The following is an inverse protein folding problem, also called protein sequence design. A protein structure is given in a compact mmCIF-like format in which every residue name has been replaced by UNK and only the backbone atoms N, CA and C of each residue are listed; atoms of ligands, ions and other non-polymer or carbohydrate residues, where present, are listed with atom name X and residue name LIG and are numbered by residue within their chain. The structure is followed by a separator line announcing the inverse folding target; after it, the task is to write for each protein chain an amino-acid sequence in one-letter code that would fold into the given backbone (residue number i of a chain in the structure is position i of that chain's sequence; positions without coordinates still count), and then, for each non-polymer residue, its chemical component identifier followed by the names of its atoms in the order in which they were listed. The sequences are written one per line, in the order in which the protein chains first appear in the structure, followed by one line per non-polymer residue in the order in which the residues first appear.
data_IF_459074139342
#
_entry.id   IF_459074139342
#
_cell.length_a   1.000
_cell.length_b   1.000
_cell.length_c   1.000
_cell.angle_alpha   90.00
_cell.angle_beta   90.00
_cell.angle_gamma   90.00
#
_symmetry.space_group_name_H-M   'P 1'
#
loop_
_entity.id
_entity.type
_entity.pdbx_description
1 polymer ?
2 polymer ?
3 polymer ?
#
# COMPACT_ATOMS: atom_id res chain seq x y z
N UNK A 1 10.49 -12.51 -13.57
CA UNK A 1 10.10 -11.14 -13.84
C UNK A 1 8.69 -11.01 -14.39
N UNK A 2 7.71 -11.03 -13.49
CA UNK A 2 6.31 -10.91 -13.88
C UNK A 2 5.79 -9.50 -13.59
N UNK A 3 4.57 -9.24 -14.05
CA UNK A 3 3.86 -8.02 -13.74
C UNK A 3 2.47 -8.38 -13.23
N UNK A 4 1.87 -7.46 -12.49
CA UNK A 4 0.62 -7.75 -11.80
C UNK A 4 -0.36 -6.60 -11.94
N UNK A 5 -1.61 -6.94 -12.24
CA UNK A 5 -2.74 -6.04 -12.12
C UNK A 5 -3.55 -6.48 -10.91
N UNK A 6 -3.66 -5.62 -9.91
CA UNK A 6 -4.30 -5.98 -8.65
C UNK A 6 -5.35 -4.94 -8.27
N UNK A 7 -6.47 -5.41 -7.74
CA UNK A 7 -7.58 -4.57 -7.31
C UNK A 7 -7.84 -4.79 -5.84
N UNK A 8 -8.00 -3.70 -5.10
CA UNK A 8 -8.15 -3.73 -3.64
C UNK A 8 -9.46 -3.06 -3.27
N UNK A 9 -10.42 -3.85 -2.78
CA UNK A 9 -11.69 -3.34 -2.31
C UNK A 9 -11.69 -3.24 -0.79
N UNK A 10 -12.36 -2.22 -0.27
CA UNK A 10 -12.57 -2.09 1.17
C UNK A 10 -13.95 -1.53 1.41
N UNK A 11 -14.75 -2.26 2.18
CA UNK A 11 -16.07 -1.81 2.62
C UNK A 11 -16.11 -1.89 4.14
N UNK A 12 -16.48 -0.80 4.80
CA UNK A 12 -16.46 -0.79 6.25
C UNK A 12 -17.53 0.13 6.79
N UNK A 13 -18.28 -0.36 7.78
CA UNK A 13 -19.15 0.49 8.58
C UNK A 13 -18.36 1.00 9.78
N UNK A 14 -18.58 2.24 10.14
CA UNK A 14 -17.88 2.87 11.25
C UNK A 14 -18.89 3.33 12.30
N UNK A 15 -18.47 3.45 13.56
CA UNK A 15 -19.45 3.69 14.65
C UNK A 15 -20.34 4.91 14.45
N UNK A 16 -19.75 6.07 14.21
CA UNK A 16 -20.52 7.30 14.19
C UNK A 16 -21.05 7.74 12.84
N UNK A 17 -21.42 6.77 12.00
CA UNK A 17 -21.95 7.08 10.68
C UNK A 17 -22.70 5.85 10.16
N UNK A 18 -24.02 5.95 10.07
CA UNK A 18 -24.77 4.99 9.30
C UNK A 18 -24.33 4.97 7.85
N UNK A 19 -24.56 3.82 7.18
CA UNK A 19 -24.20 3.60 5.79
C UNK A 19 -22.70 3.37 5.65
N UNK A 20 -22.26 2.18 5.26
CA UNK A 20 -20.81 1.93 5.15
C UNK A 20 -20.21 2.59 3.92
N UNK A 21 -18.89 2.75 3.97
CA UNK A 21 -18.10 3.36 2.92
C UNK A 21 -17.46 2.29 2.06
N UNK A 22 -17.18 2.61 0.80
CA UNK A 22 -16.59 1.65 -0.12
C UNK A 22 -15.46 2.32 -0.88
N UNK A 23 -14.26 1.75 -0.76
CA UNK A 23 -13.07 2.23 -1.47
C UNK A 23 -12.59 1.11 -2.39
N UNK A 24 -12.30 1.47 -3.65
CA UNK A 24 -11.86 0.52 -4.65
C UNK A 24 -10.73 1.14 -5.46
N UNK A 25 -9.51 0.63 -5.28
CA UNK A 25 -8.35 1.11 -6.01
C UNK A 25 -7.71 -0.05 -6.75
N UNK A 26 -7.01 0.28 -7.81
CA UNK A 26 -6.34 -0.72 -8.63
C UNK A 26 -4.89 -0.37 -8.84
N UNK A 27 -4.04 -1.39 -8.85
CA UNK A 27 -2.60 -1.23 -9.01
C UNK A 27 -2.12 -2.03 -10.21
N UNK A 28 -1.14 -1.46 -10.91
CA UNK A 28 -0.21 -2.19 -11.77
C UNK A 28 1.16 -2.10 -11.10
N UNK A 29 1.68 -3.26 -10.68
CA UNK A 29 2.94 -3.35 -9.94
C UNK A 29 2.79 -2.55 -8.65
N UNK A 30 3.59 -1.51 -8.43
CA UNK A 30 3.49 -0.63 -7.26
C UNK A 30 3.02 0.76 -7.68
N UNK A 31 2.13 0.83 -8.68
CA UNK A 31 1.64 2.10 -9.22
C UNK A 31 0.12 2.08 -9.21
N UNK A 32 -0.48 2.93 -8.38
CA UNK A 32 -1.92 3.09 -8.38
C UNK A 32 -2.35 3.91 -9.59
N UNK A 33 -3.42 3.47 -10.26
CA UNK A 33 -3.88 4.14 -11.47
C UNK A 33 -5.36 4.49 -11.47
N UNK A 34 -6.15 3.98 -10.53
CA UNK A 34 -7.58 4.25 -10.51
C UNK A 34 -8.08 4.19 -9.07
N UNK A 35 -9.17 4.90 -8.81
CA UNK A 35 -9.80 4.90 -7.50
C UNK A 35 -11.31 5.03 -7.67
N UNK A 36 -12.02 4.60 -6.63
CA UNK A 36 -13.46 4.80 -6.49
C UNK A 36 -13.74 4.89 -4.99
N UNK A 37 -14.52 5.89 -4.58
CA UNK A 37 -14.94 6.01 -3.19
C UNK A 37 -16.37 6.54 -3.14
N UNK A 38 -17.25 5.84 -2.44
CA UNK A 38 -18.67 6.17 -2.43
C UNK A 38 -19.05 7.37 -1.57
N UNK A 39 -18.09 7.99 -0.88
CA UNK A 39 -18.39 9.14 -0.03
C UNK A 39 -18.50 10.44 -0.81
N UNK A 40 -18.78 10.39 -2.11
CA UNK A 40 -18.82 11.57 -2.96
C UNK A 40 -20.26 11.89 -3.34
N UNK A 41 -20.43 13.00 -4.07
CA UNK A 41 -21.73 13.40 -4.57
C UNK A 41 -22.28 12.33 -5.50
N UNK A 42 -21.93 12.39 -6.79
CA UNK A 42 -22.11 11.27 -7.68
C UNK A 42 -20.79 10.53 -7.77
N UNK A 43 -20.59 9.45 -7.02
CA UNK A 43 -19.27 8.82 -6.97
C UNK A 43 -18.89 8.24 -8.33
N UNK A 44 -17.67 8.55 -8.76
CA UNK A 44 -17.20 8.16 -10.08
C UNK A 44 -15.81 7.56 -9.99
N UNK A 45 -15.52 6.65 -10.92
CA UNK A 45 -14.15 6.18 -11.11
C UNK A 45 -13.33 7.28 -11.78
N UNK A 46 -12.15 7.54 -11.23
CA UNK A 46 -11.31 8.66 -11.63
C UNK A 46 -9.89 8.19 -11.86
N UNK A 47 -9.12 8.89 -12.69
CA UNK A 47 -7.74 8.48 -12.94
C UNK A 47 -6.81 8.92 -11.82
N UNK A 48 -5.82 8.06 -11.53
CA UNK A 48 -4.77 8.36 -10.57
C UNK A 48 -3.39 8.05 -11.12
N UNK A 49 -3.24 8.08 -12.44
CA UNK A 49 -1.96 7.88 -13.10
C UNK A 49 -1.97 8.68 -14.40
N UNK A 50 -0.82 9.19 -14.85
CA UNK A 50 -0.84 10.08 -16.03
C UNK A 50 -1.38 9.42 -17.29
N UNK A 51 -0.93 8.19 -17.59
CA UNK A 51 -1.33 7.54 -18.82
C UNK A 51 -2.83 7.24 -18.85
N UNK A 52 -3.51 7.27 -17.70
CA UNK A 52 -4.96 7.10 -17.70
C UNK A 52 -5.70 8.40 -17.98
N UNK A 53 -5.01 9.53 -17.97
CA UNK A 53 -5.57 10.76 -18.51
C UNK A 53 -5.88 10.65 -19.99
N UNK A 54 -5.24 9.70 -20.69
CA UNK A 54 -5.41 9.50 -22.12
C UNK A 54 -6.41 8.39 -22.46
N UNK A 55 -6.88 7.63 -21.46
CA UNK A 55 -7.60 6.39 -21.74
C UNK A 55 -8.95 6.64 -22.41
N UNK A 56 -9.51 7.85 -22.29
CA UNK A 56 -10.79 8.12 -22.94
C UNK A 56 -10.65 8.16 -24.45
N UNK A 57 -9.44 8.38 -24.96
CA UNK A 57 -9.23 8.40 -26.40
C UNK A 57 -9.51 7.02 -27.02
N UNK A 58 -8.84 5.99 -26.49
CA UNK A 58 -9.01 4.63 -27.02
C UNK A 58 -10.22 3.91 -26.44
N UNK A 59 -10.80 4.41 -25.36
CA UNK A 59 -11.96 3.77 -24.73
C UNK A 59 -12.80 4.85 -24.09
N UNK A 60 -13.71 5.48 -24.85
CA UNK A 60 -14.48 6.61 -24.30
C UNK A 60 -15.43 6.21 -23.19
N UNK A 61 -15.83 4.95 -23.10
CA UNK A 61 -16.75 4.50 -22.06
C UNK A 61 -16.05 3.93 -20.84
N UNK A 62 -14.71 3.92 -20.82
CA UNK A 62 -13.98 3.30 -19.71
C UNK A 62 -14.44 3.85 -18.37
N UNK A 63 -14.57 5.18 -18.28
CA UNK A 63 -14.95 5.79 -17.01
C UNK A 63 -16.40 5.51 -16.66
N UNK A 64 -17.29 5.50 -17.66
CA UNK A 64 -18.69 5.18 -17.41
C UNK A 64 -18.86 3.71 -17.04
N UNK A 65 -18.20 2.82 -17.79
CA UNK A 65 -18.33 1.38 -17.51
C UNK A 65 -17.72 1.02 -16.16
N UNK A 66 -16.57 1.61 -15.84
CA UNK A 66 -15.92 1.28 -14.56
C UNK A 66 -16.61 1.96 -13.38
N UNK A 67 -17.24 3.11 -13.60
CA UNK A 67 -18.10 3.67 -12.57
C UNK A 67 -19.29 2.76 -12.31
N UNK A 68 -19.83 2.16 -13.37
CA UNK A 68 -20.94 1.22 -13.20
C UNK A 68 -20.52 0.01 -12.39
N UNK A 69 -19.36 -0.58 -12.72
CA UNK A 69 -18.93 -1.79 -12.05
C UNK A 69 -18.61 -1.56 -10.58
N UNK A 70 -18.05 -0.40 -10.25
CA UNK A 70 -17.67 -0.12 -8.86
C UNK A 70 -18.87 0.27 -8.01
N UNK A 71 -19.82 0.98 -8.60
CA UNK A 71 -21.01 1.36 -7.87
C UNK A 71 -21.87 0.14 -7.56
N UNK A 72 -21.91 -0.82 -8.48
CA UNK A 72 -22.56 -2.10 -8.18
C UNK A 72 -21.77 -2.86 -7.12
N UNK A 73 -20.45 -2.92 -7.27
CA UNK A 73 -19.61 -3.60 -6.29
C UNK A 73 -19.83 -3.02 -4.89
N UNK A 74 -19.90 -1.68 -4.80
CA UNK A 74 -20.18 -1.04 -3.52
C UNK A 74 -21.47 -1.57 -2.91
N UNK A 75 -22.48 -1.79 -3.75
CA UNK A 75 -23.79 -2.21 -3.24
C UNK A 75 -23.76 -3.65 -2.72
N UNK A 76 -23.15 -4.57 -3.49
CA UNK A 76 -23.18 -5.97 -3.10
C UNK A 76 -22.40 -6.23 -1.81
N UNK A 77 -21.34 -5.46 -1.57
CA UNK A 77 -20.52 -5.69 -0.38
C UNK A 77 -20.98 -4.89 0.83
N UNK A 78 -21.91 -3.95 0.65
CA UNK A 78 -22.60 -3.38 1.80
C UNK A 78 -23.63 -4.35 2.34
N UNK A 79 -24.31 -5.09 1.45
CA UNK A 79 -25.15 -6.19 1.88
C UNK A 79 -24.29 -7.31 2.46
N UNK A 80 -23.09 -7.53 1.90
CA UNK A 80 -22.21 -8.57 2.42
C UNK A 80 -21.77 -8.30 3.84
N UNK A 81 -21.60 -7.02 4.19
CA UNK A 81 -21.35 -6.66 5.58
C UNK A 81 -22.46 -7.18 6.48
N UNK A 82 -23.71 -6.96 6.07
CA UNK A 82 -24.85 -7.43 6.86
C UNK A 82 -24.88 -8.95 6.92
N UNK A 83 -24.67 -9.61 5.78
CA UNK A 83 -24.73 -11.07 5.73
C UNK A 83 -23.73 -11.69 6.69
N UNK A 84 -22.45 -11.35 6.55
CA UNK A 84 -21.42 -11.94 7.39
C UNK A 84 -21.61 -11.56 8.85
N UNK A 85 -21.96 -10.30 9.10
CA UNK A 85 -22.26 -9.86 10.47
C UNK A 85 -23.33 -10.73 11.11
N UNK A 86 -24.29 -11.18 10.32
CA UNK A 86 -25.31 -12.08 10.80
C UNK A 86 -24.83 -13.50 10.99
N UNK A 87 -23.97 -13.98 10.08
CA UNK A 87 -23.37 -15.30 10.25
C UNK A 87 -22.69 -15.41 11.61
N UNK A 88 -22.00 -14.36 12.02
CA UNK A 88 -21.31 -14.33 13.31
C UNK A 88 -22.20 -13.80 14.43
N UNK A 89 -23.50 -13.62 14.17
CA UNK A 89 -24.47 -13.09 15.14
C UNK A 89 -23.84 -11.88 15.85
N UNK A 90 -23.25 -10.99 15.06
CA UNK A 90 -22.77 -9.76 15.67
C UNK A 90 -23.90 -8.75 15.65
N UNK A 91 -23.74 -7.70 16.44
CA UNK A 91 -24.78 -6.70 16.60
C UNK A 91 -24.53 -5.53 15.67
N UNK A 92 -25.60 -4.78 15.41
CA UNK A 92 -25.50 -3.59 14.58
C UNK A 92 -24.55 -2.55 15.16
N UNK A 93 -24.22 -2.66 16.45
CA UNK A 93 -23.45 -1.61 17.12
C UNK A 93 -22.03 -1.52 16.56
N UNK A 94 -21.36 -2.67 16.40
CA UNK A 94 -19.95 -2.68 16.10
C UNK A 94 -19.63 -2.16 14.70
N UNK A 95 -18.33 -2.03 14.45
CA UNK A 95 -17.80 -1.59 13.17
C UNK A 95 -16.99 -2.73 12.56
N UNK A 96 -17.33 -3.10 11.33
CA UNK A 96 -16.77 -4.27 10.70
C UNK A 96 -16.27 -3.95 9.30
N UNK A 97 -15.46 -4.86 8.75
CA UNK A 97 -14.73 -4.60 7.51
C UNK A 97 -14.75 -5.84 6.63
N UNK A 98 -15.07 -5.64 5.35
CA UNK A 98 -14.90 -6.66 4.32
C UNK A 98 -13.90 -6.12 3.31
N UNK A 99 -12.88 -6.92 3.01
CA UNK A 99 -11.85 -6.56 2.05
C UNK A 99 -11.81 -7.60 0.93
N UNK A 100 -11.54 -7.14 -0.28
CA UNK A 100 -11.38 -8.02 -1.42
C UNK A 100 -10.10 -7.67 -2.17
N UNK A 101 -9.38 -8.69 -2.60
CA UNK A 101 -8.16 -8.53 -3.37
C UNK A 101 -8.17 -9.56 -4.50
N UNK A 102 -8.20 -9.07 -5.75
CA UNK A 102 -8.20 -9.96 -6.90
C UNK A 102 -7.30 -9.38 -7.98
N UNK A 103 -6.71 -10.27 -8.77
CA UNK A 103 -5.82 -9.85 -9.82
C UNK A 103 -5.11 -11.03 -10.44
N UNK A 104 -4.06 -10.71 -11.21
CA UNK A 104 -3.35 -11.74 -11.98
C UNK A 104 -1.88 -11.38 -12.07
N UNK A 105 -1.04 -12.42 -12.09
CA UNK A 105 0.39 -12.31 -12.36
C UNK A 105 0.67 -12.85 -13.75
N UNK A 106 1.25 -12.02 -14.61
CA UNK A 106 1.49 -12.36 -16.01
C UNK A 106 2.99 -12.43 -16.27
N UNK A 107 3.41 -13.44 -17.01
CA UNK A 107 4.81 -13.64 -17.34
C UNK A 107 5.25 -12.78 -18.52
N UNK A 108 6.43 -13.10 -19.07
CA UNK A 108 7.05 -12.20 -20.07
C UNK A 108 6.16 -11.81 -21.25
N UNK A 109 5.50 -12.75 -21.90
CA UNK A 109 4.73 -12.49 -23.12
C UNK A 109 3.28 -12.95 -22.94
N UNK A 110 2.55 -12.19 -22.13
CA UNK A 110 1.13 -12.45 -21.92
C UNK A 110 0.83 -13.81 -21.32
N UNK A 111 1.67 -14.26 -20.39
CA UNK A 111 1.60 -15.61 -19.86
C UNK A 111 1.10 -15.54 -18.42
N UNK A 112 -0.16 -15.92 -18.21
CA UNK A 112 -0.75 -15.91 -16.87
C UNK A 112 -0.02 -16.88 -15.96
N UNK A 113 0.66 -16.34 -14.93
CA UNK A 113 1.32 -17.17 -13.94
C UNK A 113 0.34 -17.64 -12.86
N UNK A 114 -0.39 -16.71 -12.25
CA UNK A 114 -1.34 -17.01 -11.19
C UNK A 114 -2.51 -16.05 -11.23
N UNK A 115 -3.67 -16.55 -10.82
CA UNK A 115 -4.84 -15.70 -10.61
C UNK A 115 -5.40 -15.93 -9.22
N UNK A 116 -5.98 -14.87 -8.66
CA UNK A 116 -6.39 -14.94 -7.26
C UNK A 116 -7.58 -14.02 -7.00
N UNK A 117 -8.39 -14.41 -6.02
CA UNK A 117 -9.48 -13.59 -5.50
C UNK A 117 -9.67 -13.97 -4.04
N UNK A 118 -9.41 -13.03 -3.13
CA UNK A 118 -9.38 -13.31 -1.71
C UNK A 118 -10.24 -12.30 -0.97
N UNK A 119 -10.84 -12.76 0.14
CA UNK A 119 -11.73 -11.94 0.95
C UNK A 119 -11.38 -12.08 2.41
N UNK A 120 -11.36 -10.95 3.11
CA UNK A 120 -11.16 -10.91 4.55
C UNK A 120 -12.36 -10.26 5.22
N UNK A 121 -12.67 -10.72 6.43
CA UNK A 121 -13.69 -10.10 7.26
C UNK A 121 -13.05 -9.67 8.58
N UNK A 122 -13.09 -8.37 8.84
CA UNK A 122 -12.41 -7.77 10.00
C UNK A 122 -10.95 -8.17 10.04
N UNK A 123 -10.30 -8.16 8.87
CA UNK A 123 -8.87 -8.32 8.77
C UNK A 123 -8.36 -9.74 8.82
N UNK A 124 -9.24 -10.74 8.85
CA UNK A 124 -8.84 -12.14 8.85
C UNK A 124 -9.37 -12.81 7.59
N UNK A 125 -8.56 -13.71 7.03
CA UNK A 125 -8.96 -14.40 5.80
C UNK A 125 -10.29 -15.12 5.99
N UNK A 126 -11.19 -14.94 5.02
CA UNK A 126 -12.53 -15.50 5.06
C UNK A 126 -12.72 -16.56 3.99
N UNK A 127 -12.59 -16.19 2.72
CA UNK A 127 -12.73 -17.13 1.61
C UNK A 127 -11.77 -16.69 0.51
N UNK A 128 -11.30 -17.66 -0.27
CA UNK A 128 -10.31 -17.40 -1.30
C UNK A 128 -10.50 -18.37 -2.44
N UNK A 129 -10.26 -17.89 -3.66
CA UNK A 129 -10.26 -18.75 -4.84
C UNK A 129 -8.99 -19.58 -4.87
N UNK A 130 -9.13 -20.88 -5.08
CA UNK A 130 -7.97 -21.75 -5.16
C UNK A 130 -7.16 -21.45 -6.42
N UNK A 131 -5.91 -21.94 -6.43
CA UNK A 131 -5.05 -21.69 -7.57
C UNK A 131 -5.58 -22.33 -8.85
N UNK A 132 -6.30 -23.45 -8.73
CA UNK A 132 -6.94 -24.06 -9.89
C UNK A 132 -8.07 -23.19 -10.43
N UNK A 133 -8.54 -22.21 -9.65
CA UNK A 133 -9.57 -21.25 -10.03
C UNK A 133 -10.94 -21.89 -10.23
N UNK A 134 -11.10 -23.16 -9.86
CA UNK A 134 -12.38 -23.85 -9.96
C UNK A 134 -12.93 -24.24 -8.60
N UNK A 135 -12.33 -23.78 -7.51
CA UNK A 135 -12.76 -24.15 -6.18
C UNK A 135 -12.30 -23.08 -5.19
N UNK A 136 -12.88 -23.14 -3.99
CA UNK A 136 -12.56 -22.20 -2.92
C UNK A 136 -12.11 -22.96 -1.68
N UNK A 137 -11.40 -22.26 -0.81
CA UNK A 137 -11.16 -22.69 0.56
C UNK A 137 -11.80 -21.69 1.50
N UNK A 138 -12.59 -22.18 2.44
CA UNK A 138 -13.26 -21.34 3.42
C UNK A 138 -12.54 -21.44 4.76
N UNK A 139 -12.45 -20.29 5.44
CA UNK A 139 -11.69 -20.24 6.69
C UNK A 139 -12.43 -20.96 7.82
N UNK A 140 -13.65 -20.51 8.12
CA UNK A 140 -14.41 -21.10 9.21
C UNK A 140 -15.81 -21.51 8.77
N UNK A 141 -16.67 -21.84 9.73
CA UNK A 141 -18.02 -22.29 9.41
C UNK A 141 -18.80 -21.21 8.67
N UNK A 142 -18.72 -19.96 9.13
CA UNK A 142 -19.46 -18.88 8.48
C UNK A 142 -19.05 -18.72 7.03
N UNK A 143 -17.79 -18.98 6.71
CA UNK A 143 -17.35 -18.91 5.32
C UNK A 143 -17.88 -20.09 4.51
N UNK A 144 -18.17 -21.22 5.17
CA UNK A 144 -18.75 -22.36 4.44
C UNK A 144 -20.13 -22.02 3.91
N UNK A 145 -20.89 -21.19 4.64
CA UNK A 145 -22.12 -20.62 4.10
C UNK A 145 -21.88 -20.01 2.73
N UNK A 146 -20.84 -19.17 2.64
CA UNK A 146 -20.55 -18.47 1.39
C UNK A 146 -20.10 -19.44 0.30
N UNK A 147 -19.19 -20.36 0.64
CA UNK A 147 -18.66 -21.29 -0.34
C UNK A 147 -19.77 -22.16 -0.93
N UNK A 148 -20.69 -22.64 -0.09
CA UNK A 148 -21.80 -23.44 -0.58
C UNK A 148 -22.71 -22.60 -1.47
N UNK A 149 -22.92 -21.33 -1.10
CA UNK A 149 -23.69 -20.43 -1.96
C UNK A 149 -22.99 -20.22 -3.30
N UNK A 150 -21.68 -19.97 -3.25
CA UNK A 150 -20.95 -19.66 -4.48
C UNK A 150 -20.78 -20.90 -5.35
N UNK A 151 -20.62 -22.07 -4.74
CA UNK A 151 -20.59 -23.32 -5.51
C UNK A 151 -21.87 -23.51 -6.30
N UNK A 152 -23.03 -23.37 -5.64
CA UNK A 152 -24.33 -23.40 -6.33
C UNK A 152 -24.36 -22.45 -7.51
N UNK A 153 -24.04 -21.19 -7.27
CA UNK A 153 -24.10 -20.18 -8.31
C UNK A 153 -22.93 -20.28 -9.28
N UNK A 154 -22.04 -21.25 -9.10
CA UNK A 154 -20.94 -21.43 -10.04
C UNK A 154 -20.16 -20.18 -10.31
N UNK A 155 -19.90 -19.39 -9.26
CA UNK A 155 -19.27 -18.08 -9.40
C UNK A 155 -17.79 -18.17 -9.77
N UNK A 156 -17.17 -19.33 -9.61
CA UNK A 156 -15.76 -19.47 -10.00
C UNK A 156 -15.60 -19.38 -11.51
N UNK A 157 -16.57 -19.93 -12.27
CA UNK A 157 -16.51 -19.85 -13.72
C UNK A 157 -16.53 -18.41 -14.19
N UNK A 158 -17.35 -17.57 -13.54
CA UNK A 158 -17.35 -16.15 -13.87
C UNK A 158 -16.06 -15.48 -13.43
N UNK A 159 -15.50 -15.92 -12.29
CA UNK A 159 -14.26 -15.33 -11.80
C UNK A 159 -13.09 -15.68 -12.70
N UNK A 160 -12.96 -16.97 -13.04
CA UNK A 160 -11.85 -17.41 -13.89
C UNK A 160 -11.93 -16.80 -15.28
N UNK A 161 -13.15 -16.52 -15.75
CA UNK A 161 -13.32 -15.86 -17.04
C UNK A 161 -12.63 -14.51 -17.08
N UNK A 162 -12.92 -13.66 -16.08
CA UNK A 162 -12.27 -12.36 -15.99
C UNK A 162 -10.76 -12.52 -15.81
N UNK A 163 -10.34 -13.36 -14.87
CA UNK A 163 -8.93 -13.47 -14.53
C UNK A 163 -8.09 -14.03 -15.67
N UNK A 164 -8.64 -14.96 -16.45
CA UNK A 164 -7.85 -15.57 -17.52
C UNK A 164 -7.79 -14.68 -18.74
N UNK A 165 -8.86 -13.97 -19.06
CA UNK A 165 -8.88 -13.10 -20.22
C UNK A 165 -8.75 -11.63 -19.88
N UNK A 166 -9.79 -11.07 -19.27
CA UNK A 166 -9.88 -9.62 -19.08
C UNK A 166 -8.71 -9.09 -18.27
N UNK A 167 -8.34 -9.78 -17.19
CA UNK A 167 -7.23 -9.31 -16.35
C UNK A 167 -5.94 -9.23 -17.15
N UNK A 168 -5.59 -10.32 -17.85
CA UNK A 168 -4.38 -10.35 -18.67
C UNK A 168 -4.40 -9.21 -19.69
N UNK A 169 -5.48 -9.13 -20.46
CA UNK A 169 -5.55 -8.16 -21.54
C UNK A 169 -5.43 -6.72 -21.04
N UNK A 170 -5.90 -6.45 -19.83
CA UNK A 170 -5.83 -5.08 -19.32
C UNK A 170 -4.47 -4.76 -18.70
N UNK A 171 -3.78 -5.77 -18.16
CA UNK A 171 -2.40 -5.56 -17.74
C UNK A 171 -1.51 -5.20 -18.93
N UNK A 172 -1.66 -5.94 -20.04
CA UNK A 172 -0.88 -5.65 -21.24
C UNK A 172 -1.23 -4.27 -21.81
N UNK A 173 -2.52 -3.92 -21.80
CA UNK A 173 -2.93 -2.59 -22.21
C UNK A 173 -2.22 -1.52 -21.37
N UNK A 174 -2.27 -1.68 -20.05
CA UNK A 174 -1.70 -0.67 -19.16
C UNK A 174 -0.18 -0.62 -19.25
N UNK A 175 0.47 -1.77 -19.45
CA UNK A 175 1.93 -1.78 -19.57
C UNK A 175 2.39 -1.05 -20.83
N UNK A 176 1.63 -1.20 -21.93
CA UNK A 176 2.02 -0.53 -23.17
C UNK A 176 1.72 0.96 -23.11
N UNK A 177 0.54 1.34 -22.61
CA UNK A 177 0.16 2.74 -22.57
C UNK A 177 0.86 3.50 -21.46
N UNK A 178 1.26 2.82 -20.40
CA UNK A 178 2.00 3.45 -19.31
C UNK A 178 3.45 3.01 -19.27
N UNK A 179 4.05 2.85 -20.45
CA UNK A 179 5.41 2.34 -20.54
C UNK A 179 6.39 3.19 -19.73
N UNK A 180 6.28 4.52 -19.86
CA UNK A 180 7.25 5.41 -19.22
C UNK A 180 7.22 5.26 -17.71
N UNK A 181 6.08 4.89 -17.13
CA UNK A 181 5.94 4.73 -15.70
C UNK A 181 6.08 3.27 -15.25
N UNK A 182 5.50 2.33 -15.98
CA UNK A 182 5.36 0.96 -15.49
C UNK A 182 6.58 0.10 -15.79
N UNK A 183 7.06 0.10 -17.03
CA UNK A 183 8.25 -0.65 -17.38
C UNK A 183 9.48 0.25 -17.18
N UNK A 184 9.77 0.45 -15.90
CA UNK A 184 10.82 1.34 -15.44
C UNK A 184 11.46 0.73 -14.20
N UNK A 185 12.78 0.81 -14.13
CA UNK A 185 13.53 0.35 -12.96
C UNK A 185 14.43 1.51 -12.52
N UNK A 186 14.03 2.20 -11.47
CA UNK A 186 14.80 3.33 -10.96
C UNK A 186 15.71 2.85 -9.85
N UNK A 187 17.03 2.77 -10.07
CA UNK A 187 17.92 2.36 -8.99
C UNK A 187 17.96 3.44 -7.90
N UNK A 188 18.27 3.05 -6.67
CA UNK A 188 18.27 4.03 -5.58
C UNK A 188 19.55 4.84 -5.51
N UNK A 189 19.41 6.06 -5.01
CA UNK A 189 20.56 6.84 -4.57
C UNK A 189 20.93 6.38 -3.17
N UNK A 190 22.10 5.77 -3.03
CA UNK A 190 22.53 5.18 -1.76
C UNK A 190 23.66 6.00 -1.16
N UNK A 191 23.60 6.17 0.16
CA UNK A 191 24.63 6.86 0.92
C UNK A 191 24.45 6.54 2.39
N UNK A 192 25.55 6.60 3.13
CA UNK A 192 25.59 6.17 4.53
C UNK A 192 25.80 7.40 5.42
N UNK A 193 25.03 7.46 6.51
CA UNK A 193 25.17 8.51 7.51
C UNK A 193 25.77 7.94 8.78
N UNK A 194 26.31 8.83 9.62
CA UNK A 194 27.05 8.47 10.82
C UNK A 194 26.54 9.30 11.98
N UNK A 195 25.96 8.64 12.98
CA UNK A 195 25.40 9.31 14.15
C UNK A 195 25.88 8.66 15.43
N UNK A 196 26.76 9.30 16.19
CA UNK A 196 27.26 8.68 17.42
C UNK A 196 26.25 8.71 18.54
N UNK A 197 26.30 7.68 19.39
CA UNK A 197 25.49 7.63 20.60
C UNK A 197 26.30 8.04 21.82
N UNK A 198 27.47 7.45 22.01
CA UNK A 198 28.31 7.74 23.17
C UNK A 198 29.77 7.67 22.71
N UNK A 199 30.68 7.63 23.70
CA UNK A 199 32.11 7.57 23.40
C UNK A 199 32.47 6.28 22.68
N UNK A 200 31.75 5.18 22.96
CA UNK A 200 32.12 3.87 22.45
C UNK A 200 31.19 3.32 21.38
N UNK A 201 30.00 3.91 21.20
CA UNK A 201 29.00 3.38 20.29
C UNK A 201 28.72 4.37 19.16
N UNK A 202 28.31 3.83 18.01
CA UNK A 202 27.94 4.65 16.85
C UNK A 202 26.81 3.96 16.11
N UNK A 203 25.94 4.75 15.50
CA UNK A 203 24.88 4.25 14.62
C UNK A 203 25.24 4.61 13.18
N UNK A 204 25.31 3.59 12.32
CA UNK A 204 25.57 3.78 10.90
C UNK A 204 24.30 3.43 10.14
N UNK A 205 23.80 4.37 9.34
CA UNK A 205 22.54 4.22 8.63
C UNK A 205 22.77 4.22 7.13
N UNK A 206 22.17 3.25 6.44
CA UNK A 206 22.36 3.03 5.01
C UNK A 206 21.07 3.40 4.29
N UNK A 207 21.07 4.55 3.61
CA UNK A 207 19.86 5.08 2.98
C UNK A 207 19.73 4.59 1.55
N UNK A 208 18.48 4.55 1.08
CA UNK A 208 18.17 4.21 -0.31
C UNK A 208 16.93 4.99 -0.71
N UNK A 209 17.08 5.95 -1.63
CA UNK A 209 16.03 6.89 -1.96
C UNK A 209 15.67 6.81 -3.44
N UNK A 210 14.39 7.03 -3.73
CA UNK A 210 13.92 7.20 -5.09
C UNK A 210 14.01 5.99 -5.99
N UNK A 211 13.68 4.81 -5.46
CA UNK A 211 13.74 3.58 -6.24
C UNK A 211 12.33 3.06 -6.54
N UNK A 212 12.21 2.40 -7.69
CA UNK A 212 10.99 1.75 -8.15
C UNK A 212 11.46 0.54 -8.95
N UNK A 213 10.86 -0.64 -8.74
CA UNK A 213 9.73 -0.91 -7.84
C UNK A 213 10.12 -0.98 -6.35
N UNK A 214 9.14 -1.32 -5.51
CA UNK A 214 9.32 -1.24 -4.07
C UNK A 214 10.28 -2.29 -3.54
N UNK A 215 10.42 -3.42 -4.24
CA UNK A 215 11.22 -4.53 -3.74
C UNK A 215 12.70 -4.13 -3.67
N UNK A 216 13.32 -4.36 -2.51
CA UNK A 216 14.71 -4.00 -2.28
C UNK A 216 15.21 -4.82 -1.11
N UNK A 217 16.53 -4.96 -1.01
CA UNK A 217 17.16 -5.67 0.11
C UNK A 217 18.38 -4.88 0.56
N UNK A 218 18.30 -4.30 1.75
CA UNK A 218 19.45 -3.69 2.41
C UNK A 218 20.03 -4.70 3.39
N UNK A 219 21.36 -4.74 3.46
CA UNK A 219 22.03 -5.73 4.31
C UNK A 219 23.34 -5.16 4.82
N UNK A 220 23.56 -5.26 6.13
CA UNK A 220 24.83 -4.88 6.74
C UNK A 220 25.66 -6.13 6.97
N UNK A 221 26.96 -6.03 6.67
CA UNK A 221 27.89 -7.13 6.86
C UNK A 221 29.07 -6.66 7.70
N UNK A 222 29.64 -7.59 8.47
CA UNK A 222 30.82 -7.34 9.28
C UNK A 222 31.89 -8.35 8.89
N UNK A 223 32.93 -7.88 8.20
CA UNK A 223 33.97 -8.76 7.67
C UNK A 223 33.35 -9.92 6.89
N UNK A 224 32.34 -9.61 6.09
CA UNK A 224 31.61 -10.62 5.38
C UNK A 224 30.57 -11.37 6.18
N UNK A 225 30.52 -11.18 7.49
CA UNK A 225 29.51 -11.84 8.32
C UNK A 225 28.18 -11.11 8.21
N UNK A 226 27.10 -11.88 8.06
CA UNK A 226 25.78 -11.31 7.92
C UNK A 226 25.25 -10.81 9.26
N UNK A 227 24.66 -9.62 9.25
CA UNK A 227 24.20 -8.95 10.46
C UNK A 227 22.76 -8.49 10.31
N UNK A 228 21.91 -9.34 9.72
CA UNK A 228 20.51 -8.99 9.56
C UNK A 228 19.77 -9.01 10.90
N UNK A 229 20.10 -9.96 11.77
CA UNK A 229 19.33 -10.12 13.00
C UNK A 229 19.63 -9.01 14.00
N UNK A 230 20.82 -8.40 13.92
CA UNK A 230 21.17 -7.26 14.74
C UNK A 230 20.82 -5.94 14.08
N UNK A 231 20.13 -5.98 12.95
CA UNK A 231 19.83 -4.79 12.15
C UNK A 231 18.54 -4.15 12.63
N UNK A 232 18.44 -2.83 12.42
CA UNK A 232 17.20 -2.08 12.61
C UNK A 232 16.71 -1.67 11.22
N UNK A 233 15.63 -2.30 10.75
CA UNK A 233 15.19 -2.19 9.37
C UNK A 233 13.86 -1.45 9.33
N UNK A 234 13.88 -0.22 8.81
CA UNK A 234 12.66 0.55 8.63
C UNK A 234 11.81 -0.10 7.53
N UNK A 235 10.50 0.03 7.65
CA UNK A 235 9.61 -0.43 6.59
C UNK A 235 9.66 0.55 5.42
N UNK A 236 9.69 0.00 4.20
CA UNK A 236 9.80 0.83 3.02
C UNK A 236 8.56 1.72 2.85
N UNK A 237 8.81 2.98 2.53
CA UNK A 237 7.84 4.06 2.49
C UNK A 237 7.82 4.71 1.12
N UNK A 238 6.69 5.27 0.69
CA UNK A 238 6.66 6.05 -0.55
C UNK A 238 7.22 7.45 -0.32
N UNK A 239 7.63 8.09 -1.41
CA UNK A 239 8.16 9.44 -1.32
C UNK A 239 7.19 10.50 -1.84
N UNK A 240 6.09 10.11 -2.48
CA UNK A 240 5.10 11.04 -2.95
C UNK A 240 5.14 11.31 -4.44
N UNK A 241 6.27 11.03 -5.10
CA UNK A 241 6.39 11.18 -6.54
C UNK A 241 6.35 9.85 -7.27
N UNK A 242 5.89 8.79 -6.61
CA UNK A 242 5.79 7.48 -7.22
C UNK A 242 6.96 6.56 -6.97
N UNK A 243 7.87 6.91 -6.06
CA UNK A 243 9.03 6.09 -5.74
C UNK A 243 9.02 5.76 -4.25
N UNK A 244 10.11 5.17 -3.76
CA UNK A 244 10.15 4.62 -2.42
C UNK A 244 11.50 4.93 -1.77
N UNK A 245 11.50 4.92 -0.43
CA UNK A 245 12.69 5.14 0.38
C UNK A 245 12.78 4.06 1.45
N UNK A 246 14.01 3.81 1.90
CA UNK A 246 14.26 2.80 2.93
C UNK A 246 15.68 2.96 3.45
N UNK A 247 15.86 2.66 4.73
CA UNK A 247 17.19 2.64 5.33
C UNK A 247 17.30 1.48 6.30
N UNK A 248 18.55 1.02 6.48
CA UNK A 248 18.92 0.03 7.48
C UNK A 248 20.05 0.60 8.32
N UNK A 249 19.93 0.48 9.64
CA UNK A 249 20.92 0.98 10.56
C UNK A 249 21.51 -0.16 11.37
N UNK A 250 22.70 0.08 11.94
CA UNK A 250 23.27 -0.89 12.84
C UNK A 250 24.31 -0.22 13.73
N UNK A 251 24.39 -0.67 14.99
CA UNK A 251 25.22 -0.04 16.01
C UNK A 251 26.56 -0.77 16.07
N UNK A 252 27.64 0.00 16.17
CA UNK A 252 29.00 -0.51 15.98
C UNK A 252 29.94 0.15 16.97
N UNK A 253 30.99 -0.56 17.38
CA UNK A 253 32.04 0.09 18.18
C UNK A 253 32.72 1.23 17.41
N UNK A 254 32.83 2.38 18.05
CA UNK A 254 33.41 3.55 17.41
C UNK A 254 34.88 3.29 17.08
N UNK A 255 35.37 3.97 16.04
CA UNK A 255 36.71 3.72 15.58
C UNK A 255 36.89 2.40 14.85
N UNK A 256 35.79 1.71 14.53
CA UNK A 256 35.84 0.49 13.75
C UNK A 256 34.79 0.48 12.65
N UNK A 257 34.35 1.66 12.21
CA UNK A 257 33.29 1.77 11.21
C UNK A 257 33.60 0.95 9.96
N UNK A 258 34.87 0.96 9.54
CA UNK A 258 35.25 0.47 8.22
C UNK A 258 35.30 -1.04 8.10
N UNK A 259 35.02 -1.79 9.17
CA UNK A 259 34.87 -3.23 9.06
C UNK A 259 33.46 -3.65 8.65
N UNK A 260 32.54 -2.70 8.56
CA UNK A 260 31.14 -2.99 8.27
C UNK A 260 30.79 -2.45 6.88
N UNK A 261 30.02 -3.24 6.12
CA UNK A 261 29.68 -2.88 4.75
C UNK A 261 28.21 -3.13 4.49
N UNK A 262 27.55 -2.14 3.88
CA UNK A 262 26.14 -2.23 3.51
C UNK A 262 26.01 -2.80 2.09
N UNK A 263 24.96 -3.58 1.88
CA UNK A 263 24.77 -4.34 0.64
C UNK A 263 23.38 -4.07 0.10
N UNK A 264 23.31 -3.52 -1.11
CA UNK A 264 22.06 -3.05 -1.71
C UNK A 264 21.72 -3.91 -2.91
N UNK A 265 20.51 -4.45 -2.94
CA UNK A 265 19.99 -5.21 -4.06
C UNK A 265 18.72 -4.53 -4.59
N UNK A 266 18.69 -4.27 -5.89
CA UNK A 266 17.51 -3.67 -6.50
C UNK A 266 17.47 -4.03 -7.98
N UNK A 267 16.25 -4.24 -8.49
CA UNK A 267 16.05 -4.65 -9.88
C UNK A 267 16.69 -3.66 -10.85
N UNK A 268 16.71 -2.38 -10.50
CA UNK A 268 17.27 -1.34 -11.33
C UNK A 268 18.76 -1.16 -11.25
N UNK A 269 19.46 -2.02 -10.51
CA UNK A 269 20.91 -1.89 -10.48
C UNK A 269 21.57 -2.94 -11.34
N UNK A 270 22.67 -2.59 -12.02
CA UNK A 270 23.36 -3.58 -12.87
C UNK A 270 23.83 -4.81 -12.12
N UNK A 271 24.21 -4.66 -10.84
CA UNK A 271 24.66 -5.75 -9.97
C UNK A 271 24.75 -5.20 -8.55
N UNK A 272 24.44 -6.00 -7.50
CA UNK A 272 24.43 -5.48 -6.13
C UNK A 272 25.68 -4.67 -5.76
N UNK A 273 25.47 -3.67 -4.90
CA UNK A 273 26.51 -2.77 -4.44
C UNK A 273 26.85 -3.06 -2.99
N UNK A 274 28.14 -2.98 -2.66
CA UNK A 274 28.63 -3.08 -1.29
C UNK A 274 29.23 -1.73 -0.91
N UNK A 275 28.69 -1.11 0.14
CA UNK A 275 29.02 0.25 0.51
C UNK A 275 29.93 0.30 1.73
N UNK A 276 30.47 1.49 1.98
CA UNK A 276 31.40 1.73 3.08
C UNK A 276 31.36 3.21 3.42
N UNK A 277 31.65 3.52 4.69
CA UNK A 277 31.66 4.91 5.16
C UNK A 277 33.06 5.47 5.08
N UNK A 278 33.16 6.75 4.69
CA UNK A 278 34.44 7.42 4.51
C UNK A 278 34.34 8.88 4.95
N UNK A 279 35.22 9.34 5.85
CA UNK A 279 35.34 10.75 6.24
C UNK A 279 35.67 11.66 5.06
N UNK B 1 -7.46 -7.07 19.57
CA UNK B 1 -7.79 -7.50 18.21
C UNK B 1 -7.43 -6.43 17.15
N UNK B 2 -7.69 -5.15 17.40
CA UNK B 2 -7.19 -4.13 16.48
C UNK B 2 -5.67 -4.10 16.42
N UNK B 3 -5.15 -3.54 15.34
CA UNK B 3 -3.72 -3.35 15.14
C UNK B 3 -3.40 -1.87 15.15
N UNK B 4 -2.30 -1.51 15.82
CA UNK B 4 -2.06 -0.09 15.97
C UNK B 4 -1.18 0.43 14.83
N UNK B 5 -1.46 1.64 14.34
CA UNK B 5 -0.69 2.16 13.21
C UNK B 5 0.76 2.45 13.57
N UNK B 6 1.64 2.18 12.61
CA UNK B 6 3.03 2.61 12.66
C UNK B 6 3.15 3.90 11.86
N UNK B 7 3.98 4.82 12.37
CA UNK B 7 4.08 6.17 11.81
C UNK B 7 5.51 6.48 11.44
N UNK B 8 5.70 7.13 10.30
CA UNK B 8 6.99 7.67 9.88
C UNK B 8 6.77 9.07 9.34
N UNK B 9 7.53 10.04 9.86
CA UNK B 9 7.42 11.44 9.43
C UNK B 9 8.75 11.85 8.81
N UNK B 10 8.69 12.32 7.56
CA UNK B 10 9.91 12.50 6.78
C UNK B 10 9.65 13.45 5.62
N UNK B 11 10.75 13.89 5.01
CA UNK B 11 10.74 14.68 3.80
C UNK B 11 11.11 13.81 2.60
N UNK B 12 10.68 14.26 1.42
CA UNK B 12 11.00 13.54 0.19
C UNK B 12 12.50 13.62 -0.12
N UNK B 13 13.05 14.82 -0.09
CA UNK B 13 14.47 15.04 -0.34
C UNK B 13 15.18 15.42 0.94
N UNK B 14 16.51 15.27 0.99
CA UNK B 14 17.28 15.82 2.11
C UNK B 14 16.96 17.30 2.31
N UNK B 15 16.76 17.67 3.57
CA UNK B 15 16.24 19.00 3.90
C UNK B 15 17.38 20.00 4.06
N UNK B 16 17.23 21.15 3.41
CA UNK B 16 18.05 22.33 3.65
C UNK B 16 17.09 23.50 3.80
N UNK B 17 17.28 24.30 4.83
CA UNK B 17 16.34 25.38 5.11
C UNK B 17 16.27 26.35 3.94
N UNK B 18 15.05 26.74 3.61
CA UNK B 18 14.82 27.60 2.46
C UNK B 18 14.44 26.82 1.22
N UNK B 19 15.33 25.95 0.77
CA UNK B 19 15.08 25.12 -0.41
C UNK B 19 13.84 24.25 -0.18
N UNK B 20 12.78 24.43 -0.96
CA UNK B 20 11.50 23.79 -0.63
C UNK B 20 11.55 22.27 -0.79
N UNK B 21 10.54 21.63 -0.22
CA UNK B 21 10.47 20.17 -0.21
C UNK B 21 9.03 19.76 0.10
N UNK B 22 8.81 18.46 0.29
CA UNK B 22 7.50 17.88 0.56
C UNK B 22 7.56 17.12 1.87
N UNK B 23 6.59 17.37 2.75
CA UNK B 23 6.50 16.70 4.04
C UNK B 23 5.53 15.52 3.94
N UNK B 24 5.96 14.36 4.43
CA UNK B 24 5.19 13.13 4.38
C UNK B 24 4.98 12.58 5.78
N UNK B 25 3.87 11.85 5.93
CA UNK B 25 3.58 11.12 7.16
C UNK B 25 2.92 9.82 6.73
N UNK B 26 3.64 8.72 6.81
CA UNK B 26 3.21 7.43 6.30
C UNK B 26 2.65 6.58 7.45
N UNK B 27 1.38 6.21 7.36
CA UNK B 27 0.68 5.52 8.44
C UNK B 27 0.21 4.16 7.90
N UNK B 28 0.67 3.08 8.54
CA UNK B 28 0.51 1.76 7.96
C UNK B 28 0.37 0.72 9.06
N UNK B 29 -0.10 -0.47 8.66
CA UNK B 29 -0.19 -1.60 9.56
C UNK B 29 -1.33 -1.55 10.54
N UNK B 30 -2.36 -0.74 10.28
CA UNK B 30 -3.46 -0.55 11.21
C UNK B 30 -4.74 -1.22 10.70
N UNK B 31 -5.68 -1.40 11.63
CA UNK B 31 -6.96 -2.05 11.38
C UNK B 31 -7.86 -1.84 12.59
N UNK B 32 -9.14 -1.48 12.41
CA UNK B 32 -9.95 -1.23 11.20
C UNK B 32 -9.56 0.07 10.48
N UNK B 33 -10.15 0.37 9.32
CA UNK B 33 -9.57 1.41 8.44
C UNK B 33 -9.99 2.85 8.72
N UNK B 34 -10.78 3.18 9.74
CA UNK B 34 -11.14 4.57 9.98
C UNK B 34 -10.11 5.22 10.89
N UNK B 35 -9.51 6.30 10.41
CA UNK B 35 -8.53 7.07 11.15
C UNK B 35 -8.71 8.54 10.79
N UNK B 36 -8.11 9.40 11.60
CA UNK B 36 -7.83 10.77 11.21
C UNK B 36 -6.32 10.97 11.26
N UNK B 37 -5.76 11.50 10.18
CA UNK B 37 -4.35 11.83 10.11
C UNK B 37 -4.23 13.31 9.79
N UNK B 38 -3.27 13.98 10.42
CA UNK B 38 -3.05 15.40 10.20
C UNK B 38 -1.57 15.69 10.26
N UNK B 39 -1.12 16.59 9.40
CA UNK B 39 0.16 17.25 9.54
C UNK B 39 -0.04 18.59 10.24
N UNK B 40 0.88 18.93 11.13
CA UNK B 40 0.74 20.12 11.96
C UNK B 40 1.98 20.99 11.84
N UNK B 41 1.77 22.29 11.66
CA UNK B 41 2.85 23.27 11.67
C UNK B 41 2.72 24.08 12.97
N UNK B 42 3.62 23.82 13.91
CA UNK B 42 3.59 24.46 15.23
C UNK B 42 2.23 24.27 15.90
N UNK B 43 1.70 23.05 15.81
CA UNK B 43 0.43 22.72 16.41
C UNK B 43 -0.79 23.06 15.56
N UNK B 44 -0.66 23.96 14.60
CA UNK B 44 -1.78 24.32 13.74
C UNK B 44 -1.89 23.34 12.58
N UNK B 45 -3.13 23.01 12.21
CA UNK B 45 -3.36 22.07 11.13
C UNK B 45 -2.97 22.70 9.79
N UNK B 46 -2.66 21.82 8.83
CA UNK B 46 -2.25 22.23 7.50
C UNK B 46 -3.22 21.68 6.47
N UNK B 47 -3.33 22.37 5.34
CA UNK B 47 -4.13 21.88 4.21
C UNK B 47 -3.32 20.82 3.47
N UNK B 48 -3.85 19.61 3.40
CA UNK B 48 -3.04 18.45 3.05
C UNK B 48 -3.80 17.53 2.10
N UNK B 49 -3.05 16.62 1.49
CA UNK B 49 -3.59 15.62 0.57
C UNK B 49 -3.45 14.24 1.20
N UNK B 50 -4.53 13.46 1.14
CA UNK B 50 -4.55 12.11 1.67
C UNK B 50 -4.71 11.11 0.54
N UNK B 51 -3.87 10.08 0.54
CA UNK B 51 -3.91 9.07 -0.51
C UNK B 51 -5.18 8.20 -0.37
N UNK B 52 -5.36 7.31 -1.35
CA UNK B 52 -6.51 6.42 -1.37
C UNK B 52 -6.23 5.17 -0.55
N UNK B 53 -7.26 4.70 0.16
CA UNK B 53 -7.09 3.60 1.10
C UNK B 53 -6.78 2.30 0.36
N UNK B 54 -5.67 1.66 0.74
CA UNK B 54 -5.29 0.35 0.22
C UNK B 54 -4.74 -0.47 1.39
N UNK B 55 -4.43 -1.74 1.14
CA UNK B 55 -4.00 -2.61 2.22
C UNK B 55 -2.96 -3.60 1.72
N UNK B 56 -2.21 -4.16 2.68
CA UNK B 56 -1.10 -5.05 2.41
C UNK B 56 -1.58 -6.50 2.35
N UNK B 57 -0.63 -7.44 2.24
CA UNK B 57 -0.99 -8.86 2.17
C UNK B 57 -1.59 -9.34 3.48
N UNK B 58 -1.11 -8.83 4.62
CA UNK B 58 -1.68 -9.22 5.91
C UNK B 58 -3.01 -8.53 6.20
N UNK B 59 -3.54 -7.82 5.21
CA UNK B 59 -4.82 -7.10 5.18
C UNK B 59 -4.75 -5.75 5.89
N UNK B 60 -3.66 -5.42 6.59
CA UNK B 60 -3.58 -4.14 7.27
C UNK B 60 -3.43 -3.01 6.25
N UNK B 61 -3.90 -1.82 6.63
CA UNK B 61 -4.00 -0.69 5.74
C UNK B 61 -2.78 0.22 5.84
N UNK B 62 -2.59 1.04 4.80
CA UNK B 62 -1.57 2.07 4.79
C UNK B 62 -2.13 3.30 4.09
N UNK B 63 -1.65 4.47 4.52
CA UNK B 63 -2.07 5.74 3.93
C UNK B 63 -0.91 6.72 3.95
N UNK B 64 -0.96 7.69 3.03
CA UNK B 64 0.05 8.73 2.93
C UNK B 64 -0.64 10.09 2.93
N UNK B 65 -0.18 10.97 3.81
CA UNK B 65 -0.71 12.33 3.94
C UNK B 65 0.46 13.29 3.75
N UNK B 66 0.34 14.18 2.76
CA UNK B 66 1.51 14.92 2.31
C UNK B 66 1.12 16.33 1.88
N UNK B 67 2.12 17.21 1.87
CA UNK B 67 1.97 18.60 1.46
C UNK B 67 3.35 19.19 1.19
N UNK B 68 3.41 20.11 0.24
CA UNK B 68 4.57 20.97 0.07
C UNK B 68 4.86 21.72 1.36
N UNK B 69 6.13 22.06 1.58
CA UNK B 69 6.47 22.92 2.71
C UNK B 69 7.89 23.44 2.53
N UNK B 70 8.24 24.40 3.37
CA UNK B 70 9.55 25.04 3.34
C UNK B 70 10.13 24.99 4.75
N UNK B 71 11.24 24.28 4.97
CA UNK B 71 11.76 24.15 6.33
C UNK B 71 12.49 25.39 6.78
N UNK B 72 12.27 25.76 8.04
CA UNK B 72 13.03 26.80 8.72
C UNK B 72 13.68 26.19 9.96
N UNK B 73 14.52 26.98 10.62
CA UNK B 73 15.08 26.59 11.90
C UNK B 73 14.15 26.94 13.07
N UNK B 74 13.09 27.71 12.81
CA UNK B 74 12.18 28.17 13.85
C UNK B 74 10.84 27.43 13.82
N UNK B 75 10.52 26.74 12.73
CA UNK B 75 9.26 26.02 12.62
C UNK B 75 9.42 24.58 13.06
N UNK B 76 8.33 24.01 13.57
CA UNK B 76 8.28 22.61 14.00
C UNK B 76 7.13 21.92 13.28
N UNK B 77 7.33 20.64 12.93
CA UNK B 77 6.33 19.88 12.19
C UNK B 77 6.07 18.55 12.87
N UNK B 78 4.80 18.15 12.92
CA UNK B 78 4.40 16.90 13.54
C UNK B 78 3.21 16.31 12.79
N UNK B 79 3.00 15.02 13.01
CA UNK B 79 1.88 14.29 12.44
C UNK B 79 0.99 13.76 13.56
N UNK B 80 -0.30 14.09 13.50
CA UNK B 80 -1.26 13.72 14.54
C UNK B 80 -2.19 12.65 14.00
N UNK B 81 -2.11 11.45 14.57
CA UNK B 81 -2.90 10.31 14.14
C UNK B 81 -3.80 9.87 15.28
N UNK B 82 -5.04 9.53 14.95
CA UNK B 82 -5.98 8.95 15.92
C UNK B 82 -6.64 7.72 15.29
N UNK B 83 -6.64 6.62 16.04
CA UNK B 83 -7.21 5.36 15.60
C UNK B 83 -7.91 4.71 16.79
N UNK B 84 -8.88 3.85 16.49
CA UNK B 84 -9.62 3.19 17.56
C UNK B 84 -8.72 2.31 18.42
N UNK B 85 -7.60 1.84 17.88
CA UNK B 85 -6.63 1.07 18.66
C UNK B 85 -5.81 1.96 19.60
N UNK B 86 -5.88 3.27 19.46
CA UNK B 86 -5.18 4.20 20.32
C UNK B 86 -6.11 4.70 21.41
N UNK B 87 -5.60 4.78 22.65
CA UNK B 87 -6.38 5.36 23.73
C UNK B 87 -6.62 6.85 23.54
N UNK B 88 -5.81 7.51 22.72
CA UNK B 88 -5.87 8.94 22.49
C UNK B 88 -5.00 9.29 21.28
N UNK B 89 -5.13 10.50 20.71
CA UNK B 89 -4.29 10.87 19.57
C UNK B 89 -2.80 10.80 19.90
N UNK B 90 -2.02 10.41 18.90
CA UNK B 90 -0.57 10.36 18.99
C UNK B 90 0.04 11.40 18.05
N UNK B 91 1.06 12.10 18.53
CA UNK B 91 1.81 13.05 17.72
C UNK B 91 3.24 12.56 17.58
N UNK B 92 3.77 12.62 16.37
CA UNK B 92 5.15 12.26 16.08
C UNK B 92 5.80 13.44 15.41
N UNK B 93 6.65 14.16 16.16
CA UNK B 93 7.34 15.31 15.61
C UNK B 93 8.26 14.90 14.47
N UNK B 94 8.53 15.84 13.56
CA UNK B 94 9.40 15.59 12.42
C UNK B 94 10.82 16.00 12.80
N UNK B 95 11.70 15.01 12.92
CA UNK B 95 13.13 15.24 13.01
C UNK B 95 13.72 14.93 11.64
N UNK B 96 14.55 15.84 11.12
CA UNK B 96 15.06 15.73 9.76
C UNK B 96 15.97 14.50 9.62
N UNK B 97 15.83 13.53 10.53
CA UNK B 97 16.57 12.29 10.53
C UNK B 97 15.66 11.12 10.92
N UNK B 98 14.77 10.66 10.03
CA UNK B 98 13.93 9.52 10.36
C UNK B 98 14.56 8.21 9.86
N UNK C 1 -10.21 -2.95 -16.27
CA UNK C 1 -11.55 -2.80 -15.72
C UNK C 1 -11.70 -3.49 -14.36
N UNK C 2 -12.45 -2.86 -13.46
CA UNK C 2 -12.99 -3.60 -12.33
C UNK C 2 -13.79 -4.78 -12.87
N UNK C 3 -13.69 -5.93 -12.17
CA UNK C 3 -14.47 -7.09 -12.59
C UNK C 3 -15.95 -6.74 -12.55
N UNK C 4 -16.70 -7.23 -13.54
CA UNK C 4 -18.09 -6.83 -13.72
C UNK C 4 -19.09 -7.76 -13.02
N UNK C 5 -18.61 -8.71 -12.22
CA UNK C 5 -19.49 -9.62 -11.49
C UNK C 5 -18.96 -9.79 -10.08
N UNK C 6 -19.71 -9.30 -9.09
CA UNK C 6 -19.43 -9.52 -7.69
C UNK C 6 -20.59 -10.30 -7.08
N UNK C 7 -20.28 -11.40 -6.39
CA UNK C 7 -21.29 -12.20 -5.72
C UNK C 7 -21.25 -11.91 -4.23
N UNK C 8 -22.42 -11.61 -3.66
CA UNK C 8 -22.49 -11.26 -2.24
C UNK C 8 -22.07 -12.45 -1.40
N UNK C 9 -21.29 -12.26 -0.32
CA UNK C 9 -20.86 -13.38 0.53
C UNK C 9 -21.96 -13.87 1.46
#
# INVERSE_FOLDING_TARGET
GFHSLRYFYTAWSRPGSGEPRFVAVGYVDDTQFVRFDSDNASPRAEPRAPWMDLVEQQDPQYWDRNTRNARDAAQTYRVGLDNVRGYYNQSEAGSHTIQRMYGCDVGPHGRLLRGYDQLAYDGADYIALNEDLRSWTAADLAAQNTRRKWEEAGYAERDRAYLEGECVEWLLKHLENGRETLLRADPPKTHITHHPISDREVTLRCWALGFYPEEITLTWQHDGEDQTQEMELVETRPDGNGAFQKWAALVVPSGEEQRYTCHVQHEGLPQPLTLRWEP
EPRTPKIQVYSRHPAENGKPNYLNCYVYGFHPPQIEIDLLKNGQKMKTEQSDLSFSKDWSFYLLVHTDFTPSTVDEYSCRVNHSSLAAPHMVKWDRNN
DYINTNLVP
#
